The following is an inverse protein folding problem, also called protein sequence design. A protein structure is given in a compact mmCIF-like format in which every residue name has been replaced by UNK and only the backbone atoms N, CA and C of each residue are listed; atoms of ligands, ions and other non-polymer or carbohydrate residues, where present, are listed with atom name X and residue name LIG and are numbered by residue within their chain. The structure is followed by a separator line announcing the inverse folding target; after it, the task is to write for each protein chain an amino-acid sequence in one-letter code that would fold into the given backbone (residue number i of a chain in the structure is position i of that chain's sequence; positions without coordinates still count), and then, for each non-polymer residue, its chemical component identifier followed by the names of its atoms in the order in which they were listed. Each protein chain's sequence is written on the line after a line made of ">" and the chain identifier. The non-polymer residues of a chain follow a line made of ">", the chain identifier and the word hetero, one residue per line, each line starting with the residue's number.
data_IF_645431905652
#
_entry.id   IF_645431905652
#
_cell.length_a   1.000
_cell.length_b   1.000
_cell.length_c   1.000
_cell.angle_alpha   90.00
_cell.angle_beta   90.00
_cell.angle_gamma   90.00
#
_symmetry.space_group_name_H-M   'P 1'
#
loop_
_entity.id
_entity.type
_entity.pdbx_description
1 polymer ?
#
# COMPACT_ATOMS: atom_id res chain seq x y z
N UNK A 1 3.06 -6.72 -19.91
CA UNK A 1 3.41 -7.49 -18.31
C UNK A 1 2.93 -6.40 -16.86
N UNK A 2 2.52 -6.62 -16.05
CA UNK A 2 2.45 -5.44 -15.35
C UNK A 2 3.41 -5.66 -14.49
N UNK A 3 4.12 -4.17 -13.87
CA UNK A 3 5.44 -4.25 -13.34
C UNK A 3 5.45 -4.96 -11.68
N UNK A 4 4.04 -5.13 -10.99
CA UNK A 4 3.82 -5.45 -10.42
C UNK A 4 4.02 -7.15 -9.71
N UNK A 5 3.40 -7.76 -11.10
CA UNK A 5 3.20 -9.21 -11.09
C UNK A 5 4.59 -10.24 -10.62
N UNK A 6 6.17 -9.40 -11.25
CA UNK A 6 7.38 -9.60 -10.79
C UNK A 6 7.54 -9.92 -9.75
N UNK A 7 6.97 -9.10 -8.82
CA UNK A 7 7.48 -8.64 -7.28
C UNK A 7 6.67 -9.54 -6.49
N UNK A 8 5.68 -9.96 -6.95
CA UNK A 8 4.35 -11.50 -6.09
C UNK A 8 4.71 -12.58 -6.55
N UNK A 9 5.14 -12.88 -7.58
CA UNK A 9 5.17 -14.02 -8.12
C UNK A 9 5.42 -15.59 -7.40
N UNK A 10 5.94 -15.34 -5.96
CA UNK A 10 6.66 -16.26 -5.07
C UNK A 10 5.52 -16.00 -3.92
N UNK A 11 4.17 -15.90 -3.92
CA UNK A 11 3.10 -15.70 -3.18
C UNK A 11 1.97 -16.45 -3.91
N UNK A 12 1.56 -17.11 -3.52
CA UNK A 12 -0.11 -17.74 -3.89
C UNK A 12 -1.49 -16.96 -4.02
N UNK A 13 -1.67 -16.59 -5.01
CA UNK A 13 -3.04 -15.99 -4.98
C UNK A 13 -4.42 -16.69 -5.05
N UNK A 14 -5.00 -16.22 -4.60
CA UNK A 14 -6.36 -17.14 -4.07
C UNK A 14 -7.16 -17.17 -4.98
N UNK A 15 -8.24 -18.30 -5.19
CA UNK A 15 -9.10 -18.65 -5.63
C UNK A 15 -10.28 -17.49 -5.76
N UNK A 16 -10.69 -16.96 -7.01
CA UNK A 16 -11.84 -16.09 -7.29
C UNK A 16 -13.02 -16.71 -6.31
N UNK A 17 -14.11 -15.55 -5.27
CA UNK A 17 -15.19 -16.31 -5.16
C UNK A 17 -15.64 -16.16 -3.38
N UNK A 18 -14.14 -15.96 -2.54
CA UNK A 18 -14.68 -15.62 -0.83
C UNK A 18 -14.32 -14.37 -1.00
N UNK A 19 -15.63 -13.66 -1.03
CA UNK A 19 -15.49 -12.43 -0.97
C UNK A 19 -16.20 -11.72 0.11
N UNK A 20 -17.06 -12.61 1.15
CA UNK A 20 -18.10 -12.49 2.06
C UNK A 20 -17.57 -12.58 3.58
N UNK A 21 -16.09 -13.45 3.77
CA UNK A 21 -15.55 -13.88 4.58
C UNK A 21 -14.49 -13.35 5.19
N UNK A 22 -13.93 -12.29 5.01
CA UNK A 22 -12.17 -11.51 5.40
C UNK A 22 -12.72 -10.16 6.04
N UNK A 23 -13.83 -10.09 6.51
CA UNK A 23 -13.96 -8.23 6.59
C UNK A 23 -13.27 -8.79 8.14
N UNK A 24 -13.74 -9.83 9.03
CA UNK A 24 -12.82 -9.65 10.15
C UNK A 24 -11.16 -9.34 10.11
N UNK A 25 -10.55 -10.04 9.01
CA UNK A 25 -9.59 -9.89 8.61
C UNK A 25 -9.25 -8.57 8.59
N UNK A 26 -9.98 -7.73 7.71
CA UNK A 26 -9.66 -6.57 7.58
C UNK A 26 -9.81 -5.85 8.51
N UNK A 27 -10.66 -5.88 9.73
CA UNK A 27 -11.02 -5.02 10.67
C UNK A 27 -9.71 -5.38 11.86
N UNK A 28 -8.90 -6.48 11.64
CA UNK A 28 -7.60 -7.08 12.28
C UNK A 28 -6.86 -6.23 11.70
N UNK A 29 -6.58 -6.42 10.47
CA UNK A 29 -5.30 -5.51 9.79
C UNK A 29 -5.62 -3.94 9.94
N UNK A 30 -6.89 -3.09 9.95
CA UNK A 30 -6.58 -1.60 10.53
C UNK A 30 -6.57 -1.36 11.66
N UNK A 31 -6.71 -2.15 12.69
CA UNK A 31 -6.51 -2.38 14.50
C UNK A 31 -4.72 -2.43 14.60
N UNK A 32 -4.19 -3.10 13.75
CA UNK A 32 -2.98 -3.57 13.52
C UNK A 32 -2.05 -2.33 13.29
N UNK A 33 -2.77 -1.62 11.76
CA UNK A 33 -2.19 -0.38 11.55
C UNK A 33 -2.15 0.87 12.30
N UNK A 34 -2.92 0.81 13.35
CA UNK A 34 -3.17 1.68 14.23
C UNK A 34 -2.44 1.49 15.35
N UNK A 35 -2.04 0.27 15.81
CA UNK A 35 -1.65 -0.17 16.69
C UNK A 35 0.08 -0.26 16.47
N UNK A 36 0.54 -0.48 15.60
CA UNK A 36 2.09 -1.07 15.52
C UNK A 36 2.38 -0.36 13.90
N UNK A 37 1.54 -0.34 12.96
CA UNK A 37 2.43 -0.35 11.48
C UNK A 37 1.89 1.42 11.35
N UNK A 38 1.47 2.00 11.59
CA UNK A 38 1.65 3.56 11.55
C UNK A 38 3.14 4.23 12.29
N UNK A 39 3.62 3.40 13.15
CA UNK A 39 5.30 3.81 14.08
C UNK A 39 6.19 3.39 13.15
N UNK A 40 6.52 2.77 12.20
CA UNK A 40 7.04 2.02 11.19
C UNK A 40 7.90 3.31 10.63
N UNK A 41 7.63 4.32 10.38
CA UNK A 41 8.06 5.76 9.46
C UNK A 41 8.21 7.01 10.42
N UNK A 42 8.24 6.77 11.76
CA UNK A 42 8.23 7.69 12.84
C UNK A 42 9.41 7.64 13.65
N UNK A 43 10.31 7.33 13.17
CA UNK A 43 11.82 6.64 13.66
C UNK A 43 12.80 8.42 14.40
N UNK A 44 12.34 8.90 13.58
CA UNK A 44 12.36 10.50 13.99
C UNK A 44 11.02 11.14 14.86
N UNK A 45 11.61 12.41 15.87
CA UNK A 45 10.69 12.61 16.51
C UNK A 45 9.74 14.23 15.79
N UNK A 46 9.98 13.85 14.19
CA UNK A 46 9.17 14.96 13.39
C UNK A 46 8.21 15.14 13.71
N UNK A 47 6.96 15.77 14.77
CA UNK A 47 5.58 15.67 15.03
C UNK A 47 4.47 15.84 13.75
N UNK A 48 5.36 16.24 12.77
CA UNK A 48 4.04 16.66 11.05
C UNK A 48 4.59 15.27 10.91
N UNK A 49 5.56 14.97 10.59
CA UNK A 49 5.80 13.22 9.70
C UNK A 49 4.71 12.44 10.83
N UNK A 50 4.26 12.59 11.98
CA UNK A 50 3.67 11.26 12.94
C UNK A 50 2.57 11.64 12.71
N UNK A 51 2.22 12.69 12.22
CA UNK A 51 0.54 13.40 12.28
C UNK A 51 -0.06 12.53 10.75
N UNK A 52 0.47 12.84 9.86
CA UNK A 52 0.50 12.25 8.26
C UNK A 52 0.15 10.47 8.48
N UNK A 53 1.11 10.28 9.15
CA UNK A 53 0.96 8.34 9.57
C UNK A 53 -0.36 8.39 10.25
N UNK A 54 -0.70 8.70 11.07
CA UNK A 54 -1.59 8.67 12.49
C UNK A 54 -3.10 9.07 11.95
N UNK A 55 -3.11 10.12 11.51
CA UNK A 55 -4.65 10.81 11.43
C UNK A 55 -4.65 10.93 9.55
N UNK A 56 -3.69 11.37 9.08
CA UNK A 56 -4.23 11.72 7.40
C UNK A 56 -4.15 10.38 6.58
N UNK A 57 -3.69 9.68 6.81
CA UNK A 57 -3.27 8.51 6.28
C UNK A 57 -4.79 7.28 6.51
N UNK A 58 -5.04 7.12 7.49
CA UNK A 58 -6.58 6.26 7.90
C UNK A 58 -7.50 7.08 7.13
N UNK A 59 -7.59 8.57 7.10
CA UNK A 59 -8.79 9.59 6.65
C UNK A 59 -8.63 9.07 5.25
N UNK A 60 -7.52 9.63 4.42
CA UNK A 60 -8.14 9.18 3.30
C UNK A 60 -8.01 8.27 2.87
N UNK A 61 -7.27 7.07 3.42
CA UNK A 61 -7.92 5.10 3.18
C UNK A 61 -9.19 4.98 3.27
N UNK A 62 -9.85 5.84 3.93
CA UNK A 62 -11.43 5.77 4.68
C UNK A 62 -12.60 5.85 3.43
N UNK A 63 -11.38 7.31 2.66
CA UNK A 63 -12.10 7.88 1.74
C UNK A 63 -11.86 7.40 -0.04
N UNK A 64 -11.28 6.69 0.10
CA UNK A 64 -10.67 5.97 -1.03
C UNK A 64 -10.40 4.46 -1.25
N UNK A 65 -11.24 3.78 -1.82
CA UNK A 65 -11.46 2.12 -1.71
C UNK A 65 -10.13 1.61 -2.18
N UNK A 66 -9.00 1.52 -3.46
CA UNK A 66 -7.75 1.78 -3.17
C UNK A 66 -7.02 2.35 -2.46
N UNK A 67 -7.04 3.05 -1.78
CA UNK A 67 -6.38 3.55 -0.31
C UNK A 67 -6.26 2.21 0.58
N UNK A 68 -7.83 2.27 0.77
CA UNK A 68 -8.05 1.13 1.98
C UNK A 68 -7.47 0.05 1.42
N UNK A 69 -7.56 -0.48 0.24
CA UNK A 69 -7.01 -2.17 0.31
C UNK A 69 -5.50 -1.83 -0.05
N UNK A 70 -4.54 -1.08 -0.37
CA UNK A 70 -3.04 -0.79 0.04
C UNK A 70 -2.85 -0.43 1.32
N UNK A 71 -3.63 -0.04 1.82
CA UNK A 71 -3.40 -0.03 3.46
C UNK A 71 -3.47 -0.87 4.25
N UNK A 72 -4.18 -2.08 3.89
CA UNK A 72 -4.38 -3.27 4.40
C UNK A 72 -3.64 -4.55 4.50
N UNK A 73 -3.23 -4.42 2.77
CA UNK A 73 -2.17 -5.37 2.45
C UNK A 73 -0.52 -5.08 2.88
N UNK A 74 -0.24 -3.49 3.14
CA UNK A 74 0.93 -3.38 3.97
C UNK A 74 0.98 -3.61 5.64
N UNK A 75 -0.49 -3.42 6.09
CA UNK A 75 -0.21 -3.73 7.35
C UNK A 75 -0.65 -5.66 7.56
N UNK A 76 -0.88 -6.10 6.32
CA UNK A 76 -1.09 -7.88 6.61
C UNK A 76 0.71 -8.06 6.20
N UNK A 77 1.38 -7.51 5.28
CA UNK A 77 2.68 -7.34 5.19
C UNK A 77 3.62 -7.43 6.43
N UNK A 78 3.57 -6.31 7.20
CA UNK A 78 3.93 -6.00 8.98
C UNK A 78 3.57 -6.62 9.44
N UNK A 79 2.18 -7.34 9.72
CA UNK A 79 1.76 -8.37 10.75
C UNK A 79 2.45 -9.70 10.61
N UNK A 80 2.94 -10.08 9.25
CA UNK A 80 3.26 -11.03 8.92
C UNK A 80 5.05 -11.21 9.22
N UNK A 81 5.22 -9.96 9.58
CA UNK A 81 6.98 -10.39 9.89
C UNK A 81 6.96 -10.67 11.67
N UNK A 82 5.77 -9.83 12.32
CA UNK A 82 5.60 -9.92 13.61
C UNK A 82 4.69 -11.64 14.00
N UNK A 83 4.54 -12.62 12.86
CA UNK A 83 3.66 -13.73 13.23
C UNK A 83 4.21 -14.69 12.70
N UNK A 84 5.37 -15.15 12.53
CA UNK A 84 5.97 -15.82 11.28
C UNK A 84 4.89 -17.38 11.12
N UNK A 85 3.98 -17.87 12.17
CA UNK A 85 2.87 -19.07 11.96
C UNK A 85 2.42 -18.85 11.03
N UNK A 86 1.76 -17.38 11.06
CA UNK A 86 0.78 -16.90 9.56
C UNK A 86 1.29 -16.30 8.73
N UNK A 87 2.38 -15.97 8.66
CA UNK A 87 3.26 -15.56 7.54
C UNK A 87 2.78 -15.63 6.00
N UNK A 88 2.33 -17.11 5.64
CA UNK A 88 1.43 -17.30 4.50
C UNK A 88 0.36 -16.69 4.14
N UNK A 89 -0.26 -16.80 4.87
CA UNK A 89 -2.00 -16.49 5.16
C UNK A 89 -1.57 -14.97 4.87
N UNK A 90 -0.72 -14.33 5.73
CA UNK A 90 -0.67 -12.70 5.94
C UNK A 90 -0.32 -12.08 4.14
N UNK A 91 0.88 -12.81 3.68
CA UNK A 91 1.26 -12.39 2.79
C UNK A 91 0.65 -12.93 1.79
N UNK A 92 -0.57 -13.71 1.30
CA UNK A 92 -1.21 -14.05 0.82
C UNK A 92 -2.63 -12.81 0.50
N UNK A 93 -3.01 -12.35 1.35
CA UNK A 93 -3.91 -11.62 1.61
C UNK A 93 -3.26 -10.21 1.45
N UNK A 94 -2.03 -9.77 1.57
CA UNK A 94 -1.28 -8.38 1.10
C UNK A 94 -1.36 -8.88 -0.25
N UNK A 95 -1.21 -9.51 -0.85
CA UNK A 95 -1.26 -9.58 -2.15
C UNK A 95 -2.72 -9.27 -2.80
N UNK A 96 -3.69 -10.02 -2.07
CA UNK A 96 -5.07 -9.77 -2.87
C UNK A 96 -5.29 -8.49 -2.96
N UNK A 97 -5.09 -7.88 -1.36
CA UNK A 97 -5.69 -6.21 -1.19
C UNK A 97 -4.58 -5.22 -2.16
N UNK A 98 -3.81 -5.73 -2.47
CA UNK A 98 -2.92 -4.68 -3.83
C UNK A 98 -3.15 -4.88 -5.18
N UNK A 99 -3.39 -6.43 -5.52
CA UNK A 99 -4.04 -6.34 -6.68
C UNK A 99 -5.87 -6.22 -6.77
N UNK A 100 -6.83 -5.89 -5.49
CA UNK A 100 -7.47 -5.05 -5.32
C UNK A 100 -7.80 -3.36 -5.90
N UNK A 101 -6.24 -3.03 -4.79
CA UNK A 101 -5.95 -1.90 -4.92
C UNK A 101 -5.72 -1.28 -6.38
N UNK A 102 -4.75 -2.03 -6.95
CA UNK A 102 -4.49 -1.74 -8.59
C UNK A 102 -5.22 -1.88 -9.35
N UNK A 103 -6.48 -2.76 -9.15
CA UNK A 103 -7.53 -2.50 -10.26
C UNK A 103 -8.45 -1.36 -10.29
N UNK A 104 -8.62 -0.98 -8.89
CA UNK A 104 -9.47 0.01 -8.06
C UNK A 104 -9.24 1.40 -8.42
N UNK A 105 -7.48 1.35 -8.76
CA UNK A 105 -7.13 2.77 -8.74
C UNK A 105 -6.89 2.80 -10.51
N UNK A 106 -6.73 2.03 -11.47
CA UNK A 106 -6.86 1.76 -12.75
C UNK A 106 -8.05 2.77 -13.25
N UNK A 107 -9.48 2.00 -12.36
CA UNK A 107 -10.93 2.30 -12.71
C UNK A 107 -11.15 4.09 -12.31
N UNK A 108 -11.02 4.27 -11.32
CA UNK A 108 -11.42 5.31 -10.50
C UNK A 108 -10.09 6.50 -9.88
N UNK A 109 -9.10 5.87 -10.00
CA UNK A 109 -8.02 6.90 -9.73
C UNK A 109 -7.02 7.60 -10.73
N UNK A 110 -7.60 7.42 -12.24
CA UNK A 110 -6.59 7.70 -13.50
C UNK A 110 -7.16 9.08 -13.63
N UNK A 111 -8.46 9.69 -13.22
CA UNK A 111 -8.56 11.11 -13.67
C UNK A 111 -7.92 12.05 -12.49
N UNK A 112 -7.20 13.15 -12.78
CA UNK A 112 -6.80 13.90 -12.15
C UNK A 112 -7.86 15.04 -11.69
N UNK A 113 -8.03 15.08 -10.09
CA UNK A 113 -8.98 16.22 -9.61
C UNK A 113 -8.35 17.00 -8.16
N UNK A 114 -8.38 17.46 -8.05
CA UNK A 114 -8.11 18.56 -6.41
C UNK A 114 -8.49 17.45 -5.53
N UNK A 115 -9.39 16.85 -5.29
CA UNK A 115 -9.95 16.08 -4.50
C UNK A 115 -9.70 14.65 -4.60
N UNK A 116 -8.72 13.83 -5.51
CA UNK A 116 -8.21 12.11 -5.24
C UNK A 116 -6.74 12.52 -5.46
N UNK A 117 -6.51 13.80 -5.67
CA UNK A 117 -4.86 14.37 -5.50
C UNK A 117 -4.07 13.47 -4.01
N UNK A 118 -4.72 13.96 -2.55
CA UNK A 118 -4.02 13.05 -2.03
C UNK A 118 -4.22 11.74 -1.46
N UNK A 119 -5.02 11.24 -2.32
CA UNK A 119 -5.22 9.47 -2.64
C UNK A 119 -4.23 8.89 -3.51
N UNK A 120 -4.16 9.91 -4.38
CA UNK A 120 -3.25 9.30 -5.42
C UNK A 120 -1.64 9.00 -4.60
N UNK A 121 -1.42 10.28 -4.55
CA UNK A 121 -0.03 10.48 -3.52
C UNK A 121 0.11 9.31 -2.27
N UNK A 122 -0.81 9.29 -1.41
CA UNK A 122 -0.86 8.32 -0.44
C UNK A 122 -0.90 6.48 -0.89
N UNK A 123 -1.38 6.52 -2.05
CA UNK A 123 -1.49 5.25 -2.84
C UNK A 123 -0.02 4.95 -3.29
N UNK A 124 0.39 5.91 -3.78
CA UNK A 124 1.92 5.63 -4.73
C UNK A 124 2.74 5.52 -3.30
N UNK A 125 2.83 5.91 -2.48
CA UNK A 125 3.77 5.69 -1.05
C UNK A 125 3.37 3.71 -0.23
N UNK A 126 1.97 4.11 -0.43
CA UNK A 126 1.83 2.92 -0.28
C UNK A 126 2.24 1.59 -0.83
N UNK A 127 2.33 1.60 -2.40
CA UNK A 127 2.73 0.75 -2.78
C UNK A 127 4.13 0.38 -3.11
N UNK A 128 4.53 1.59 -2.93
CA UNK A 128 6.28 1.50 -2.97
C UNK A 128 6.10 0.81 -1.74
N UNK A 129 5.63 1.37 -0.39
CA UNK A 129 6.21 0.64 0.46
C UNK A 129 6.20 -0.84 0.74
N UNK A 130 4.99 -1.39 -0.10
CA UNK A 130 5.56 -2.89 -0.21
C UNK A 130 5.85 -3.41 -1.13
N UNK A 131 6.21 -2.79 -2.25
CA UNK A 131 7.38 -3.36 -3.04
C UNK A 131 8.37 -3.62 -1.88
N UNK A 132 8.77 -2.75 -0.87
CA UNK A 132 9.68 -2.75 -0.13
C UNK A 132 10.40 -3.77 0.79
N UNK A 133 8.49 -3.90 1.12
CA UNK A 133 8.38 -4.96 2.54
C UNK A 133 8.19 -6.72 2.06
N UNK A 134 7.82 -6.63 0.59
CA UNK A 134 7.99 -8.30 -0.30
C UNK A 134 9.42 -8.29 -0.20
N UNK A 135 9.78 -9.53 0.64
CA UNK A 135 11.38 -10.41 0.24
C UNK A 135 11.49 -10.32 -1.24
N UNK A 136 12.69 -9.39 -1.43
CA UNK A 136 13.10 -9.41 -2.37
C UNK A 136 13.27 -10.75 -3.15
N UNK A 137 12.92 -11.00 -4.57
CA UNK A 137 13.03 -11.34 -5.74
C UNK A 137 14.28 -10.73 -6.73
N UNK A 138 14.73 -9.42 -6.03
CA UNK A 138 14.99 -8.44 -6.74
C UNK A 138 16.00 -7.46 -5.69
N UNK A 139 16.96 -7.30 -5.93
CA UNK A 139 17.84 -6.77 -4.79
C UNK A 139 16.72 -5.27 -4.38
N UNK A 140 17.29 -4.90 -2.75
CA UNK A 140 17.38 -3.70 -2.32
C UNK A 140 17.44 -2.36 -2.82
N UNK A 141 18.75 -2.21 -3.80
CA UNK A 141 18.83 -1.09 -4.49
C UNK A 141 18.02 -0.82 -5.83
N UNK A 142 17.12 -2.00 -6.14
CA UNK A 142 16.58 -1.56 -7.72
C UNK A 142 15.04 -0.97 -7.12
N UNK A 143 14.88 -1.56 -5.92
CA UNK A 143 13.49 -1.39 -5.24
C UNK A 143 13.52 0.19 -5.06
N UNK A 144 15.09 0.46 -4.68
CA UNK A 144 14.96 2.21 -4.48
C UNK A 144 15.05 3.00 -5.49
N UNK A 145 15.54 2.58 -6.64
CA UNK A 145 15.47 3.48 -7.87
C UNK A 145 13.59 3.09 -8.55
N UNK A 146 13.20 2.14 -8.37
CA UNK A 146 12.03 2.18 -9.14
C UNK A 146 11.11 3.38 -7.83
N UNK A 147 11.42 3.04 -6.63
CA UNK A 147 10.59 3.90 -5.83
C UNK A 147 11.33 5.72 -6.44
N UNK A 148 11.95 5.75 -6.54
CA UNK A 148 12.50 7.46 -6.88
C UNK A 148 12.29 7.54 -8.03
N UNK A 149 11.85 6.81 -9.22
CA UNK A 149 11.24 7.13 -10.15
C UNK A 149 9.28 7.47 -10.43
N UNK A 150 8.57 6.39 -9.45
CA UNK A 150 7.39 6.70 -8.95
C UNK A 150 7.17 8.06 -8.56
N UNK A 151 8.33 8.41 -7.44
CA UNK A 151 8.48 9.85 -6.81
C UNK A 151 8.42 10.95 -7.99
N UNK A 152 9.50 10.63 -8.43
CA UNK A 152 9.62 11.48 -9.89
C UNK A 152 8.31 11.67 -10.73
N UNK A 153 7.63 10.62 -11.04
CA UNK A 153 6.63 10.51 -11.74
C UNK A 153 5.24 11.36 -11.43
N UNK A 154 5.60 11.42 -10.04
CA UNK A 154 4.21 12.35 -9.70
C UNK A 154 4.77 13.93 -9.93
N UNK A 155 5.93 13.96 -9.60
CA UNK A 155 6.63 15.63 -9.63
C UNK A 155 6.26 15.97 -10.87
N UNK A 156 6.48 15.42 -11.80
CA UNK A 156 6.58 15.37 -13.82
C UNK A 156 4.87 15.16 -14.11
N UNK A 157 4.19 15.09 -13.13
CA UNK A 157 2.30 15.19 -13.57
C UNK A 157 1.94 16.13 -12.66
N UNK A 158 2.36 16.62 -11.82
CA UNK A 158 2.47 18.13 -10.68
C UNK A 158 2.83 19.27 -11.81
N UNK A 159 4.25 19.03 -12.35
CA UNK A 159 4.42 20.30 -13.12
C UNK A 159 3.66 20.36 -14.27
N UNK A 160 3.13 19.21 -14.76
CA UNK A 160 2.23 19.08 -16.09
C UNK A 160 0.83 20.12 -15.96
N UNK A 161 0.26 20.29 -15.04
CA UNK A 161 -0.75 20.57 -14.49
C UNK A 161 -0.88 22.45 -14.07
N UNK A 162 -0.19 22.82 -14.58
CA UNK A 162 0.18 24.47 -14.44
C UNK A 162 0.60 24.84 -15.69
N UNK A 163 -0.09 24.62 -17.12
CA UNK A 163 -0.20 25.64 -18.11
C UNK A 163 -1.50 25.74 -18.44
#
# INVERSE_FOLDING_TARGET
>A
MAPFTVLTELIDRPSPGKHDENWMLDLELMHHYLSHTRYILTEHDNVDGLRIWQEEMPKVAFSSHYCMHALLGFSALHKATLQPSQARVLRTCAVDHLDKALVLYREHGQTSTAENANAKFVFTWLVALFAYAIPPSVPPIDAITELFLLVKGIDTVLGETWF
#
